data_IF_252702268364
#
_entry.id   IF_252702268364
#
_cell.length_a   1.000
_cell.length_b   1.000
_cell.length_c   1.000
_cell.angle_alpha   90.00
_cell.angle_beta   90.00
_cell.angle_gamma   90.00
#
_symmetry.space_group_name_H-M   'P 1'
#
loop_
_entity.id
_entity.type
_entity.pdbx_description
1 polymer ?
#
# COMPACT_ATOMS: atom_id res chain seq x y z
N UNK A 1 -6.36 -96.59 43.10
CA UNK A 1 -7.25 -95.47 42.31
C UNK A 1 -6.45 -94.00 42.12
N UNK A 2 -5.95 -93.86 40.73
CA UNK A 2 -5.60 -92.25 41.11
C UNK A 2 -4.98 -91.93 39.29
N UNK A 3 -5.93 -91.35 38.82
CA UNK A 3 -5.60 -90.83 37.86
C UNK A 3 -6.95 -90.06 36.72
N UNK A 4 -6.68 -88.44 36.79
CA UNK A 4 -6.94 -87.51 36.00
C UNK A 4 -6.87 -86.34 35.98
N UNK A 5 -5.94 -85.55 35.54
CA UNK A 5 -5.75 -83.92 35.77
C UNK A 5 -4.98 -83.77 34.78
N UNK A 6 -4.41 -83.73 33.38
CA UNK A 6 -3.77 -83.65 32.64
C UNK A 6 -4.40 -82.46 31.74
N UNK A 7 -4.64 -81.34 32.03
CA UNK A 7 -4.78 -80.43 31.08
C UNK A 7 -4.36 -79.05 31.25
N UNK A 8 -3.23 -78.38 31.80
CA UNK A 8 -2.28 -77.05 32.34
C UNK A 8 -1.33 -77.17 32.04
N UNK A 9 -0.35 -78.11 31.49
CA UNK A 9 1.30 -77.58 31.40
C UNK A 9 1.74 -77.46 29.67
N UNK A 10 0.74 -77.36 28.94
CA UNK A 10 1.49 -77.19 27.85
C UNK A 10 1.30 -75.98 26.64
N UNK A 11 1.67 -74.79 27.83
CA UNK A 11 1.73 -73.36 27.61
C UNK A 11 2.64 -72.84 28.00
N UNK A 12 3.86 -73.09 27.74
CA UNK A 12 5.31 -72.89 28.02
C UNK A 12 6.05 -73.61 27.11
N UNK A 13 7.33 -72.66 26.82
CA UNK A 13 8.29 -73.20 25.75
C UNK A 13 7.66 -73.59 24.49
N UNK A 14 7.54 -72.64 23.76
CA UNK A 14 8.41 -71.91 22.19
C UNK A 14 7.82 -70.33 21.75
N UNK A 15 8.70 -69.61 22.65
CA UNK A 15 8.38 -68.39 22.26
C UNK A 15 9.27 -67.13 22.52
N UNK A 16 10.77 -67.46 22.61
CA UNK A 16 11.90 -66.11 23.26
C UNK A 16 12.51 -65.53 22.04
N UNK A 17 12.69 -65.78 21.20
CA UNK A 17 13.88 -65.78 20.28
C UNK A 17 12.86 -64.91 18.77
N UNK A 18 12.02 -65.87 18.12
CA UNK A 18 11.20 -64.82 17.15
C UNK A 18 10.00 -63.91 17.92
N UNK A 19 9.89 -63.92 18.93
CA UNK A 19 8.92 -62.99 19.48
C UNK A 19 9.56 -61.68 19.62
N UNK A 20 10.92 -61.43 20.39
CA UNK A 20 11.86 -60.07 20.29
C UNK A 20 11.91 -59.35 18.80
N UNK A 21 12.29 -60.60 17.60
CA UNK A 21 12.54 -59.42 16.62
C UNK A 21 11.24 -58.95 15.81
N UNK A 22 10.35 -59.84 15.66
CA UNK A 22 9.24 -59.58 15.36
C UNK A 22 8.46 -58.01 16.50
N UNK A 23 8.26 -57.86 17.53
CA UNK A 23 7.94 -57.05 18.94
C UNK A 23 9.23 -55.52 18.00
N UNK A 24 10.38 -55.74 17.65
CA UNK A 24 10.91 -54.82 17.04
C UNK A 24 10.60 -54.39 15.80
N UNK A 25 10.66 -54.81 15.01
CA UNK A 25 10.03 -54.39 13.83
C UNK A 25 8.22 -53.79 14.03
N UNK A 26 7.22 -54.50 14.94
CA UNK A 26 5.99 -53.81 14.84
C UNK A 26 6.60 -52.35 15.67
N UNK A 27 7.61 -52.04 16.70
CA UNK A 27 7.48 -50.79 16.91
C UNK A 27 8.11 -49.88 15.98
N UNK A 28 9.56 -50.16 15.22
CA UNK A 28 9.43 -49.37 14.20
C UNK A 28 8.51 -49.06 13.40
N UNK A 29 7.73 -49.96 12.97
CA UNK A 29 6.19 -50.19 11.90
C UNK A 29 5.28 -48.34 12.65
N UNK A 30 5.18 -48.50 14.14
CA UNK A 30 4.30 -47.89 14.65
C UNK A 30 4.90 -46.70 14.86
N UNK A 31 6.32 -46.59 15.27
CA UNK A 31 6.67 -45.25 15.13
C UNK A 31 6.70 -44.76 14.22
N UNK A 32 7.50 -45.09 13.17
CA UNK A 32 7.01 -44.81 11.92
C UNK A 32 5.70 -43.68 10.97
N UNK A 33 4.63 -44.79 11.95
CA UNK A 33 3.32 -44.33 11.35
C UNK A 33 3.02 -42.96 12.44
N UNK A 34 3.30 -43.00 13.60
CA UNK A 34 3.15 -42.01 14.22
C UNK A 34 3.70 -40.49 14.00
N UNK A 35 4.56 -40.54 13.84
CA UNK A 35 5.57 -39.64 12.86
C UNK A 35 4.86 -39.14 11.84
N UNK A 36 4.31 -39.81 10.86
CA UNK A 36 3.74 -39.67 9.12
C UNK A 36 2.16 -39.06 9.83
N UNK A 37 1.76 -39.45 10.89
CA UNK A 37 0.49 -38.89 11.27
C UNK A 37 0.46 -37.33 11.65
N UNK A 38 1.51 -37.42 12.85
CA UNK A 38 1.63 -35.83 13.11
C UNK A 38 2.13 -35.09 12.23
N UNK A 39 2.61 -35.30 11.09
CA UNK A 39 3.24 -34.74 9.81
C UNK A 39 1.97 -34.36 9.04
N UNK A 40 0.82 -35.20 8.97
CA UNK A 40 0.01 -35.08 8.19
C UNK A 40 -1.03 -34.13 9.00
N UNK A 41 -1.12 -34.22 9.47
CA UNK A 41 -2.28 -33.25 11.25
C UNK A 41 -1.24 -31.88 11.25
N UNK A 42 0.06 -31.54 11.31
CA UNK A 42 0.28 -30.48 10.88
C UNK A 42 0.43 -29.79 9.17
N UNK A 43 0.13 -30.53 8.25
CA UNK A 43 -0.04 -30.31 7.22
C UNK A 43 -1.39 -29.94 7.09
N UNK A 44 -2.71 -30.60 7.63
CA UNK A 44 -3.80 -29.85 7.88
C UNK A 44 -4.25 -28.76 8.25
N UNK A 45 -3.54 -28.68 9.63
CA UNK A 45 -4.03 -27.83 10.24
C UNK A 45 -3.18 -25.96 9.63
N UNK A 46 -1.91 -26.16 8.87
CA UNK A 46 -1.22 -25.66 8.02
C UNK A 46 -2.27 -25.11 7.52
N UNK A 47 -2.78 -25.70 6.54
CA UNK A 47 -3.79 -25.40 5.13
C UNK A 47 -5.21 -24.78 5.65
N UNK A 48 -5.43 -25.16 6.65
CA UNK A 48 -6.99 -24.86 7.41
C UNK A 48 -6.73 -23.73 7.83
N UNK A 49 -5.34 -22.95 8.34
CA UNK A 49 -4.88 -21.62 8.49
C UNK A 49 -5.25 -20.49 7.38
N UNK A 50 -4.60 -20.74 6.69
CA UNK A 50 -4.45 -20.44 5.02
C UNK A 50 -5.77 -20.32 4.47
N UNK A 51 -6.24 -21.16 4.31
CA UNK A 51 -7.40 -21.14 3.74
C UNK A 51 -8.35 -20.50 4.43
N UNK A 52 -8.64 -20.23 5.76
CA UNK A 52 -9.16 -19.32 6.71
C UNK A 52 -8.67 -17.52 6.23
N UNK A 53 -7.43 -17.81 5.79
CA UNK A 53 -6.74 -16.32 6.16
C UNK A 53 -7.04 -16.13 4.23
N UNK A 54 -7.18 -16.32 3.65
CA UNK A 54 -7.12 -16.42 1.89
C UNK A 54 -8.65 -15.82 1.70
N UNK A 55 -9.99 -16.75 2.79
CA UNK A 55 -11.50 -16.50 2.58
C UNK A 55 -11.76 -15.00 3.47
N UNK A 56 -10.92 -14.62 4.28
CA UNK A 56 -10.56 -13.15 4.97
C UNK A 56 -10.32 -12.18 4.08
N UNK A 57 -9.16 -12.44 3.49
CA UNK A 57 -8.87 -11.55 2.43
C UNK A 57 -9.56 -10.96 1.35
N UNK A 58 -10.44 -12.17 0.56
CA UNK A 58 -11.22 -12.36 -0.44
C UNK A 58 -12.15 -11.17 0.01
N UNK A 59 -12.88 -11.48 1.11
CA UNK A 59 -13.84 -10.81 1.81
C UNK A 59 -13.39 -9.51 1.88
N UNK A 60 -12.28 -8.93 2.25
CA UNK A 60 -11.79 -7.62 2.48
C UNK A 60 -11.63 -6.85 1.06
N UNK A 61 -11.38 -7.40 0.15
CA UNK A 61 -11.13 -7.08 -1.39
C UNK A 61 -12.57 -6.90 -1.73
N UNK A 62 -13.53 -7.65 -1.64
CA UNK A 62 -14.96 -7.22 -2.01
C UNK A 62 -15.03 -5.98 -1.52
N UNK A 63 -15.32 -6.11 -0.10
CA UNK A 63 -15.43 -4.87 0.49
C UNK A 63 -14.99 -3.59 0.20
N UNK A 64 -14.11 -3.75 -0.10
CA UNK A 64 -13.13 -2.28 -0.54
C UNK A 64 -13.53 -1.86 -1.99
N UNK A 65 -14.12 -2.73 -2.72
CA UNK A 65 -14.57 -2.42 -4.09
C UNK A 65 -16.01 -1.70 -4.22
N UNK A 66 -16.50 -2.15 -2.58
CA UNK A 66 -17.88 -1.67 -2.64
C UNK A 66 -17.63 -0.21 -2.11
N UNK A 67 -17.15 0.17 -1.00
CA UNK A 67 -16.09 1.40 -1.17
C UNK A 67 -15.65 2.48 -2.11
N UNK A 68 -15.69 1.72 -2.94
CA UNK A 68 -14.62 2.37 -4.57
C UNK A 68 -13.67 3.68 -3.51
N UNK A 69 -12.83 2.88 -2.70
CA UNK A 69 -11.98 3.93 -1.92
C UNK A 69 -10.95 3.24 -2.90
N UNK A 70 -9.45 3.87 -3.13
CA UNK A 70 -8.59 3.33 -3.80
C UNK A 70 -7.55 3.00 -3.07
N UNK A 71 -7.74 3.21 -1.95
CA UNK A 71 -6.26 2.85 -0.56
C UNK A 71 -6.54 1.80 0.20
N UNK A 72 -8.36 1.69 0.82
CA UNK A 72 -8.78 0.50 1.03
C UNK A 72 -8.47 -0.71 0.36
N UNK A 73 -9.10 -0.69 -1.24
CA UNK A 73 -8.75 -1.39 -2.32
C UNK A 73 -7.11 -1.96 -2.46
N UNK A 74 -5.92 -1.17 -2.74
CA UNK A 74 -4.85 -1.18 -2.69
C UNK A 74 -4.35 -2.01 -1.42
N UNK A 75 -4.42 -1.94 -0.14
CA UNK A 75 -4.13 -2.58 0.97
C UNK A 75 -4.47 -4.26 0.82
N UNK A 76 -6.13 -4.31 0.91
CA UNK A 76 -6.79 -5.14 0.53
C UNK A 76 -6.20 -6.44 -0.63
N UNK A 77 -5.54 -5.89 -1.71
CA UNK A 77 -4.81 -6.58 -2.71
C UNK A 77 -3.66 -6.74 -2.11
N UNK A 78 -2.30 -5.64 -2.12
CA UNK A 78 -1.26 -6.58 -1.08
C UNK A 78 -1.64 -7.55 -0.39
N UNK A 79 -2.33 -7.88 0.49
CA UNK A 79 -2.89 -8.08 1.72
C UNK A 79 -2.97 -9.81 0.94
N UNK A 80 -4.05 -10.16 0.22
CA UNK A 80 -4.67 -11.25 -0.95
C UNK A 80 -3.24 -11.63 -1.83
N UNK A 81 -2.39 -11.11 -1.91
CA UNK A 81 -1.20 -10.73 -2.74
C UNK A 81 -0.12 -11.83 -1.72
N UNK A 82 0.04 -11.58 -0.86
CA UNK A 82 1.02 -12.33 0.29
C UNK A 82 0.22 -13.14 0.61
N UNK A 83 -1.11 -13.38 0.30
CA UNK A 83 -1.44 -14.24 1.32
C UNK A 83 -1.87 -15.43 0.27
N UNK A 84 -1.90 -15.51 -1.19
CA UNK A 84 -1.75 -16.41 -2.42
C UNK A 84 -0.57 -16.77 -2.00
N UNK A 85 0.82 -16.13 -2.18
CA UNK A 85 2.19 -16.38 -1.70
C UNK A 85 2.31 -17.80 -1.05
N UNK A 86 2.07 -17.00 0.46
CA UNK A 86 2.02 -18.30 1.59
C UNK A 86 1.36 -19.54 1.10
N UNK A 87 0.25 -19.62 0.62
CA UNK A 87 -0.72 -20.74 0.88
C UNK A 87 -0.56 -21.55 -0.08
N UNK A 88 0.55 -20.93 -1.23
CA UNK A 88 1.07 -21.72 -2.68
C UNK A 88 2.67 -22.50 -2.03
N UNK A 89 3.05 -21.48 -1.21
CA UNK A 89 3.90 -22.20 -0.23
C UNK A 89 3.60 -23.96 0.30
N UNK A 90 2.43 -23.67 0.90
CA UNK A 90 1.93 -24.47 2.28
C UNK A 90 1.72 -25.58 0.97
N UNK A 91 0.77 -25.68 -0.12
CA UNK A 91 0.44 -26.20 -1.31
C UNK A 91 1.57 -27.04 -1.53
N UNK A 92 2.63 -26.63 -2.04
CA UNK A 92 3.88 -27.33 -2.25
C UNK A 92 4.77 -28.28 -1.16
N UNK A 93 4.59 -27.76 -0.16
CA UNK A 93 4.87 -28.22 0.98
C UNK A 93 4.18 -29.64 1.06
N UNK A 94 2.88 -29.56 0.89
CA UNK A 94 1.53 -30.59 1.50
C UNK A 94 2.61 -31.95 0.10
N UNK A 95 2.34 -31.51 -1.02
CA UNK A 95 2.72 -32.26 -2.38
C UNK A 95 4.04 -33.14 -2.04
N UNK A 96 5.00 -32.36 -1.47
CA UNK A 96 6.00 -33.22 -1.11
C UNK A 96 5.65 -34.20 -0.06
N UNK A 97 4.66 -33.97 0.88
CA UNK A 97 4.65 -34.73 2.44
C UNK A 97 3.45 -35.68 1.57
N UNK A 98 2.78 -35.51 0.88
CA UNK A 98 1.79 -36.50 0.23
C UNK A 98 2.26 -37.37 -0.62
N UNK A 99 3.83 -37.67 -1.27
CA UNK A 99 4.79 -38.28 -2.15
C UNK A 99 5.44 -39.48 -0.85
N UNK A 100 5.03 -38.62 0.87
CA UNK A 100 5.76 -39.71 1.68
C UNK A 100 5.09 -40.41 2.28
N UNK A 101 3.82 -40.29 1.91
CA UNK A 101 2.95 -41.04 3.08
C UNK A 101 2.46 -42.31 2.42
N UNK A 102 2.39 -42.69 3.37
CA UNK A 102 2.43 -44.74 3.30
C UNK A 102 1.06 -45.33 3.49
N UNK A 103 0.06 -44.71 4.18
CA UNK A 103 -1.26 -45.38 4.37
C UNK A 103 -2.29 -44.52 3.87
N UNK A 104 -3.18 -45.73 3.51
CA UNK A 104 -4.83 -45.59 2.53
C UNK A 104 -5.45 -43.99 3.46
N UNK A 105 -5.09 -43.78 4.36
CA UNK A 105 -6.20 -42.57 5.55
C UNK A 105 -5.39 -41.41 4.78
N UNK A 106 -4.41 -41.64 5.17
CA UNK A 106 -3.42 -40.33 5.24
C UNK A 106 -2.88 -40.27 3.59
N UNK A 107 -3.19 -40.70 2.72
CA UNK A 107 -2.92 -40.47 1.20
C UNK A 107 -4.26 -39.77 0.94
N UNK A 108 -5.77 -40.25 1.51
CA UNK A 108 -6.81 -39.46 1.21
C UNK A 108 -6.95 -38.13 1.94
N UNK A 109 -6.19 -38.06 3.28
CA UNK A 109 -6.28 -36.89 4.03
C UNK A 109 -5.76 -35.74 3.13
N UNK A 110 -4.82 -35.96 2.58
CA UNK A 110 -3.73 -34.98 2.10
C UNK A 110 -4.13 -34.57 0.63
N UNK A 111 -4.59 -35.84 0.10
CA UNK A 111 -5.57 -35.40 -1.46
C UNK A 111 -6.73 -34.44 -1.27
N UNK A 112 -7.48 -34.59 -0.25
CA UNK A 112 -8.48 -33.73 0.29
C UNK A 112 -8.40 -32.12 0.81
N UNK A 113 -7.37 -32.20 1.55
CA UNK A 113 -6.48 -30.75 1.89
C UNK A 113 -6.32 -30.36 0.63
N UNK A 114 -5.06 -30.91 -0.43
CA UNK A 114 -4.64 -30.18 -1.27
C UNK A 114 -5.61 -29.66 -2.21
N UNK A 115 -6.56 -30.46 -2.56
CA UNK A 115 -8.09 -30.13 -3.46
C UNK A 115 -8.70 -28.64 -2.65
N UNK A 116 -8.88 -28.72 -1.62
CA UNK A 116 -9.57 -28.01 -0.56
C UNK A 116 -8.74 -26.74 -0.97
N UNK A 117 -7.28 -27.04 -0.28
CA UNK A 117 -6.70 -25.24 -0.48
C UNK A 117 -6.30 -24.90 -2.19
N UNK A 118 -5.80 -25.70 -2.73
CA UNK A 118 -5.91 -25.51 -4.49
C UNK A 118 -7.22 -24.86 -5.09
N UNK A 119 -8.45 -25.44 -4.55
CA UNK A 119 -9.53 -24.16 -5.13
C UNK A 119 -9.63 -23.00 -4.42
N UNK A 120 -9.66 -22.99 -3.05
CA UNK A 120 -9.57 -21.38 -2.60
C UNK A 120 -8.49 -20.64 -3.26
N UNK A 121 -7.23 -21.03 -3.96
CA UNK A 121 -6.24 -20.25 -4.09
C UNK A 121 -6.78 -19.82 -5.61
N UNK A 122 -7.26 -20.81 -6.22
CA UNK A 122 -7.28 -20.89 -7.28
C UNK A 122 -8.69 -19.25 -7.44
N UNK A 123 -9.81 -19.38 -6.42
CA UNK A 123 -11.00 -18.91 -6.29
C UNK A 123 -10.02 -17.32 -5.81
N UNK A 124 -9.13 -16.84 -4.72
CA UNK A 124 -8.51 -16.32 -4.53
C UNK A 124 -7.69 -15.08 -5.85
N UNK A 125 -6.84 -16.05 -6.59
CA UNK A 125 -6.29 -15.42 -7.79
C UNK A 125 -7.63 -14.74 -8.95
N UNK A 126 -8.43 -15.02 -8.98
CA UNK A 126 -9.51 -14.79 -9.71
C UNK A 126 -10.21 -13.34 -9.23
N UNK A 127 -10.52 -13.54 -7.98
CA UNK A 127 -10.67 -12.31 -7.33
C UNK A 127 -10.01 -11.01 -6.91
N UNK A 128 -8.41 -11.55 -7.16
CA UNK A 128 -7.50 -10.64 -7.39
C UNK A 128 -7.05 -10.31 -8.81
N UNK A 129 -7.38 -10.47 -9.75
CA UNK A 129 -7.56 -10.11 -11.41
C UNK A 129 -8.69 -9.18 -11.52
N UNK A 130 -9.73 -9.66 -11.09
CA UNK A 130 -10.71 -8.76 -11.09
C UNK A 130 -10.66 -7.74 -10.25
N UNK A 131 -10.18 -7.61 -8.97
CA UNK A 131 -9.91 -6.20 -8.09
C UNK A 131 -8.51 -5.39 -9.13
N UNK A 132 -7.22 -5.72 -9.92
CA UNK A 132 -6.67 -5.14 -10.21
C UNK A 132 -7.42 -4.22 -11.47
N UNK A 133 -8.13 -5.06 -12.30
CA UNK A 133 -8.67 -4.23 -13.86
C UNK A 133 -9.80 -3.51 -12.75
N UNK A 134 -10.22 -3.15 -11.75
CA UNK A 134 -11.15 -2.30 -11.15
C UNK A 134 -10.15 -0.88 -10.85
N UNK A 135 -8.99 -1.36 -10.47
CA UNK A 135 -7.83 0.02 -9.64
C UNK A 135 -7.54 0.41 -11.26
N UNK A 136 -7.06 -0.59 -12.27
CA UNK A 136 -6.71 0.00 -13.14
C UNK A 136 -6.96 1.18 -14.03
N UNK A 137 -8.93 1.54 -13.82
CA UNK A 137 -9.46 2.55 -13.73
C UNK A 137 -9.41 4.21 -12.85
N UNK A 138 -8.64 3.75 -11.59
CA UNK A 138 -8.38 4.71 -10.84
C UNK A 138 -6.84 5.08 -11.12
N UNK A 139 -6.94 6.18 -11.28
CA UNK A 139 -5.74 6.99 -10.82
C UNK A 139 -5.28 7.46 -9.79
N UNK A 140 -4.14 6.93 -8.88
CA UNK A 140 -3.84 6.62 -7.36
C UNK A 140 -2.99 8.16 -7.37
N UNK A 141 -3.27 8.45 -5.64
CA UNK A 141 -2.40 9.50 -5.28
C UNK A 141 -0.90 9.20 -5.93
N UNK A 142 0.01 8.11 -5.24
CA UNK A 142 0.95 7.99 -5.62
C UNK A 142 1.34 8.55 -7.14
N UNK A 143 0.52 7.78 -8.23
CA UNK A 143 0.73 8.57 -9.58
C UNK A 143 0.88 10.11 -9.40
N UNK A 144 0.02 10.94 -8.52
CA UNK A 144 -0.33 11.97 -8.58
C UNK A 144 0.69 12.99 -8.36
N UNK A 145 1.36 12.44 -6.79
CA UNK A 145 2.72 12.50 -6.60
C UNK A 145 3.93 12.51 -7.74
N UNK A 146 3.88 11.40 -7.90
CA UNK A 146 4.59 11.22 -8.71
C UNK A 146 4.95 12.08 -10.32
N UNK A 147 3.72 12.50 -11.14
CA UNK A 147 3.48 13.06 -11.94
C UNK A 147 4.22 15.02 -11.67
N UNK A 148 3.36 15.45 -10.60
CA UNK A 148 3.68 16.20 -9.86
C UNK A 148 5.48 16.62 -9.97
N UNK A 149 6.21 15.34 -9.48
CA UNK A 149 7.42 15.96 -9.26
C UNK A 149 8.29 15.70 -10.59
N UNK A 150 7.49 14.55 -11.60
CA UNK A 150 8.38 14.82 -13.15
C UNK A 150 8.32 15.96 -13.48
N UNK A 151 7.06 17.00 -13.03
CA UNK A 151 7.14 18.45 -13.81
C UNK A 151 7.93 19.25 -12.98
N UNK A 152 8.47 19.14 -11.69
CA UNK A 152 9.19 20.17 -11.20
C UNK A 152 10.49 20.02 -10.81
N UNK A 153 10.80 18.61 -11.04
CA UNK A 153 12.58 18.38 -10.77
C UNK A 153 12.59 16.65 -11.55
N UNK A 154 11.90 15.69 -12.23
CA UNK A 154 12.18 14.61 -12.28
C UNK A 154 12.27 13.34 -11.35
N UNK A 155 11.89 14.15 -9.84
CA UNK A 155 12.31 13.24 -8.49
C UNK A 155 13.25 13.23 -8.17
N UNK A 156 14.23 14.23 -8.50
CA UNK A 156 15.78 14.86 -7.84
C UNK A 156 15.31 15.79 -6.34
N UNK A 157 15.78 14.82 -5.01
CA UNK A 157 15.68 15.38 -3.70
C UNK A 157 16.37 16.75 -3.30
N UNK A 158 18.13 16.49 -4.46
CA UNK A 158 19.13 17.52 -3.77
C UNK A 158 18.88 18.34 -5.12
N UNK A 159 18.27 18.75 -5.91
CA UNK A 159 18.18 19.87 -6.49
C UNK A 159 17.72 21.24 -5.99
N UNK A 160 18.15 22.12 -6.51
CA UNK A 160 17.94 23.22 -6.00
C UNK A 160 17.39 24.38 -7.56
N UNK A 161 16.90 24.65 -7.83
CA UNK A 161 16.75 25.66 -9.04
C UNK A 161 17.21 27.16 -8.60
N UNK A 162 16.76 28.10 -10.23
CA UNK A 162 17.87 29.25 -10.30
C UNK A 162 16.79 30.04 -9.34
N UNK A 163 15.63 29.77 -8.89
CA UNK A 163 15.19 30.87 -8.15
C UNK A 163 15.23 30.13 -6.96
N UNK A 164 15.48 29.35 -6.36
CA UNK A 164 15.81 29.45 -4.83
C UNK A 164 14.94 28.56 -4.54
N UNK A 165 13.81 26.98 -4.78
CA UNK A 165 13.08 26.38 -4.76
C UNK A 165 13.91 25.07 -4.81
N UNK A 166 13.22 24.11 -3.74
CA UNK A 166 13.98 22.97 -2.91
C UNK A 166 13.55 22.08 -3.52
N UNK A 167 14.27 20.58 -3.61
CA UNK A 167 14.06 19.08 -4.21
C UNK A 167 12.97 18.50 -4.72
N UNK A 168 12.42 17.24 -4.77
CA UNK A 168 11.94 16.84 -5.03
C UNK A 168 10.45 17.59 -6.14
N UNK A 169 9.97 18.60 -5.09
CA UNK A 169 8.48 19.21 -5.21
C UNK A 169 9.24 20.29 -5.49
N UNK A 170 10.15 21.15 -5.49
CA UNK A 170 10.69 22.71 -5.56
C UNK A 170 10.04 23.52 -5.02
N UNK A 171 9.91 23.00 -3.43
CA UNK A 171 9.24 23.73 -2.40
C UNK A 171 10.40 25.22 -2.08
N UNK A 172 9.42 26.08 -2.02
CA UNK A 172 9.60 27.36 -1.69
C UNK A 172 9.50 27.52 -0.16
N UNK A 173 10.37 28.82 0.52
CA UNK A 173 9.91 29.04 1.59
C UNK A 173 7.84 29.55 2.44
N UNK A 174 7.78 30.00 1.16
CA UNK A 174 5.83 30.07 1.68
C UNK A 174 5.65 28.97 1.31
N UNK A 175 5.87 28.35 0.75
CA UNK A 175 5.44 26.63 1.05
C UNK A 175 5.64 25.52 2.19
N UNK A 176 6.93 26.06 2.64
CA UNK A 176 7.52 25.53 3.78
C UNK A 176 6.56 25.65 4.98
N UNK A 177 6.51 27.02 4.90
CA UNK A 177 5.87 28.17 5.99
C UNK A 177 4.60 27.62 6.19
N UNK A 178 3.73 26.60 5.24
CA UNK A 178 2.40 26.63 5.03
C UNK A 178 2.31 24.89 5.52
N UNK A 179 3.58 23.94 5.54
CA UNK A 179 3.58 22.78 5.59
C UNK A 179 4.14 22.97 7.09
N UNK A 180 4.34 24.29 7.78
CA UNK A 180 4.73 24.43 9.55
C UNK A 180 6.61 23.63 9.67
N UNK A 181 6.94 23.69 8.56
CA UNK A 181 8.56 23.50 8.54
C UNK A 181 9.46 25.12 8.24
N UNK A 182 8.95 25.87 8.60
CA UNK A 182 9.73 27.26 8.30
C UNK A 182 9.27 28.89 8.85
N UNK A 183 9.65 29.66 9.31
CA UNK A 183 9.43 30.30 9.55
C UNK A 183 10.30 31.51 9.26
N UNK A 184 10.12 32.54 8.98
CA UNK A 184 11.02 33.68 8.48
C UNK A 184 11.05 34.40 10.03
N UNK A 185 12.33 34.95 10.43
CA UNK A 185 12.02 36.11 11.53
C UNK A 185 11.92 37.52 11.26
N UNK A 186 11.06 38.04 11.88
CA UNK A 186 10.55 39.78 11.74
C UNK A 186 10.82 40.62 13.23
N UNK A 187 11.20 41.34 13.09
CA UNK A 187 11.64 42.37 14.63
C UNK A 187 9.84 42.66 15.08
N UNK A 188 9.74 42.59 16.34
CA UNK A 188 8.35 42.39 16.97
C UNK A 188 7.58 41.30 17.22
N UNK A 189 8.03 40.08 16.97
CA UNK A 189 7.35 38.85 17.40
C UNK A 189 6.43 38.56 16.86
N UNK A 190 6.38 38.85 15.22
CA UNK A 190 5.22 38.61 14.13
C UNK A 190 6.39 37.86 13.04
N UNK A 191 6.39 36.38 13.22
CA UNK A 191 6.77 35.85 12.25
C UNK A 191 6.07 35.97 10.45
N UNK A 192 6.81 36.24 9.60
CA UNK A 192 6.42 36.93 8.32
C UNK A 192 7.44 35.80 7.12
N UNK A 193 7.05 35.69 5.76
CA UNK A 193 8.08 35.02 5.04
C UNK A 193 8.02 35.83 3.75
N UNK A 194 9.06 36.50 3.26
CA UNK A 194 9.26 37.35 2.00
C UNK A 194 8.91 36.53 0.84
N UNK A 195 9.31 35.06 0.60
CA UNK A 195 9.40 33.98 -0.02
C UNK A 195 10.31 34.51 -1.47
N UNK A 196 11.35 35.54 -1.49
CA UNK A 196 12.27 35.40 -1.99
C UNK A 196 13.24 34.18 -2.38
N UNK A 197 13.14 33.10 -1.05
CA UNK A 197 13.48 32.06 -1.41
C UNK A 197 15.32 31.87 -1.40
N UNK A 198 15.78 32.55 -0.12
CA UNK A 198 17.19 32.91 0.44
C UNK A 198 17.12 31.80 1.40
N UNK A 199 16.45 31.63 2.33
CA UNK A 199 15.97 30.15 3.30
C UNK A 199 17.14 31.38 4.17
N UNK A 200 17.30 32.81 4.62
CA UNK A 200 17.47 32.88 6.08
C UNK A 200 16.95 32.76 7.01
N UNK A 201 15.55 32.69 6.87
CA UNK A 201 14.82 32.30 8.01
C UNK A 201 15.30 31.31 9.43
N UNK A 202 14.04 30.47 9.51
CA UNK A 202 14.32 29.37 10.95
C UNK A 202 13.47 28.19 10.45
N UNK A 203 14.56 27.47 10.63
CA UNK A 203 13.54 25.60 10.83
C UNK A 203 13.08 25.46 11.89
N UNK A 204 11.80 25.05 11.61
CA UNK A 204 10.32 25.38 12.79
C UNK A 204 11.36 23.95 13.61
N UNK A 205 10.56 23.78 14.72
CA UNK A 205 10.38 22.89 16.18
C UNK A 205 9.67 21.44 15.21
N UNK A 206 9.07 21.57 14.60
CA UNK A 206 8.54 20.15 13.53
C UNK A 206 9.76 19.78 12.60
N UNK A 207 10.15 20.79 11.79
CA UNK A 207 11.50 20.23 11.06
C UNK A 207 12.56 19.82 11.51
N UNK A 208 13.02 20.22 12.57
CA UNK A 208 13.79 20.02 13.70
C UNK A 208 13.78 18.75 14.24
N UNK A 209 12.46 17.85 14.24
CA UNK A 209 12.23 16.55 14.85
C UNK A 209 12.12 15.78 13.49
N UNK A 210 12.94 15.66 12.10
CA UNK A 210 12.93 15.32 10.98
C UNK A 210 14.69 15.54 11.09
N UNK A 211 15.15 16.33 11.95
CA UNK A 211 16.83 16.59 11.83
C UNK A 211 17.16 17.31 11.22
N UNK A 212 15.73 18.51 10.45
CA UNK A 212 16.50 19.54 9.82
C UNK A 212 16.76 20.66 10.82
N UNK A 213 17.94 21.33 10.05
CA UNK A 213 18.47 22.62 10.79
C UNK A 213 18.86 23.43 9.95
N UNK A 214 19.09 23.04 8.79
CA UNK A 214 19.60 23.92 7.25
C UNK A 214 18.62 23.24 6.12
N UNK A 215 19.25 24.39 5.22
CA UNK A 215 18.82 23.99 3.65
C UNK A 215 19.70 22.43 3.08
N UNK A 216 20.80 22.76 3.32
CA UNK A 216 21.78 21.07 3.04
C UNK A 216 20.88 20.21 3.96
N UNK A 217 20.26 20.28 5.49
CA UNK A 217 19.67 19.14 5.94
C UNK A 217 18.36 18.32 5.49
N UNK A 218 17.30 19.93 5.06
CA UNK A 218 16.35 19.21 4.24
C UNK A 218 16.67 18.53 2.65
N UNK A 219 17.51 18.98 2.11
CA UNK A 219 18.00 18.34 0.69
C UNK A 219 18.32 17.27 0.44
N UNK A 220 19.16 16.81 2.10
CA UNK A 220 19.40 15.56 1.96
C UNK A 220 18.40 14.58 3.12
N UNK A 221 17.06 14.65 3.32
CA UNK A 221 16.17 14.08 3.70
C UNK A 221 15.25 13.92 3.06
N UNK A 222 14.81 13.06 2.80
CA UNK A 222 13.75 12.89 1.70
C UNK A 222 12.76 12.45 2.24
N UNK A 223 12.42 11.94 3.71
CA UNK A 223 11.27 11.87 4.17
C UNK A 223 10.96 13.30 5.18
N UNK A 224 11.76 14.05 5.43
CA UNK A 224 11.09 15.15 5.44
C UNK A 224 11.00 16.14 4.29
N UNK A 225 11.23 15.97 3.34
CA UNK A 225 10.63 16.49 2.10
C UNK A 225 9.03 16.08 1.89
N UNK A 226 9.22 14.52 1.88
CA UNK A 226 7.65 14.17 1.47
C UNK A 226 6.44 14.34 2.42
N UNK A 227 7.10 15.09 3.88
CA UNK A 227 5.66 15.49 4.94
C UNK A 227 5.65 16.37 4.93
N UNK A 228 6.60 17.72 4.41
CA UNK A 228 6.46 18.84 4.37
C UNK A 228 5.31 19.28 3.05
N UNK A 229 5.60 18.28 2.01
CA UNK A 229 5.11 18.44 0.61
C UNK A 229 3.48 17.83 1.01
N UNK A 230 3.32 16.80 1.93
CA UNK A 230 2.01 16.30 2.31
C UNK A 230 1.23 17.43 3.20
N UNK A 231 2.16 18.21 3.81
CA UNK A 231 1.44 18.98 4.36
C UNK A 231 0.64 20.77 3.97
N UNK A 232 1.78 20.76 3.08
CA UNK A 232 1.29 21.81 2.19
C UNK A 232 0.26 21.41 1.23
N UNK A 233 0.15 20.25 0.34
CA UNK A 233 -1.24 20.09 0.02
C UNK A 233 -2.11 20.05 0.28
N UNK A 234 -2.50 19.66 1.22
CA UNK A 234 -3.68 19.47 2.10
C UNK A 234 -3.83 20.77 2.84
N UNK A 235 -3.09 22.19 3.13
CA UNK A 235 -3.40 23.04 3.08
C UNK A 235 -3.62 23.98 1.97
N UNK A 236 -3.35 23.71 0.98
CA UNK A 236 -3.76 24.55 0.15
C UNK A 236 -5.01 23.99 -0.32
N UNK A 237 -5.20 22.70 0.01
CA UNK A 237 -6.61 21.90 -0.85
C UNK A 237 -7.29 22.82 0.48
N UNK A 238 -7.54 23.37 1.60
CA UNK A 238 -8.27 24.08 2.48
C UNK A 238 -8.72 25.14 2.15
N UNK A 239 -7.51 26.12 0.98
CA UNK A 239 -7.54 27.34 0.78
C UNK A 239 -8.40 27.24 -0.74
N UNK A 240 -8.23 25.91 -1.28
CA UNK A 240 -8.76 25.92 -2.79
C UNK A 240 -10.31 25.12 -2.55
N UNK A 241 -10.72 25.14 -1.76
CA UNK A 241 -11.88 24.08 -0.85
C UNK A 241 -13.16 24.68 -1.64
N UNK A 242 -13.27 26.18 -1.77
CA UNK A 242 -14.45 27.07 -2.49
C UNK A 242 -14.51 26.65 -3.64
N UNK A 243 -13.42 26.65 -4.59
CA UNK A 243 -13.65 25.95 -6.05
C UNK A 243 -14.41 24.59 -6.06
N UNK A 244 -14.39 23.60 -5.49
CA UNK A 244 -14.90 22.06 -5.24
C UNK A 244 -16.50 21.70 -6.37
N UNK A 245 -16.98 23.25 -6.00
CA UNK A 245 -18.17 23.33 -6.73
C UNK A 245 -17.94 23.72 -7.99
N UNK A 246 -16.80 23.55 -8.68
CA UNK A 246 -16.48 23.38 -10.33
C UNK A 246 -16.05 22.09 -10.30
N UNK A 247 -15.91 20.84 -9.65
CA UNK A 247 -15.70 19.69 -9.95
C UNK A 247 -16.54 18.86 -10.82
N UNK A 248 -16.50 18.52 -12.16
CA UNK A 248 -17.24 18.02 -13.55
C UNK A 248 -17.41 19.14 -14.27
N UNK A 249 -16.94 19.84 -13.98
CA UNK A 249 -17.24 21.02 -15.15
C UNK A 249 -16.08 21.16 -16.03
N UNK A 250 -16.21 21.50 -17.27
CA UNK A 250 -15.14 21.64 -18.34
C UNK A 250 -14.71 23.02 -18.48
N UNK A 251 -13.68 23.93 -17.68
CA UNK A 251 -13.01 24.90 -18.00
C UNK A 251 -11.91 25.19 -18.92
N UNK A 252 -11.72 26.30 -19.49
CA UNK A 252 -10.99 26.47 -20.50
C UNK A 252 -10.60 25.07 -21.13
N UNK A 253 -11.37 24.20 -21.62
CA UNK A 253 -10.84 23.56 -22.24
C UNK A 253 -10.21 21.88 -21.53
N UNK A 254 -10.44 22.07 -19.89
CA UNK A 254 -9.78 21.25 -19.15
C UNK A 254 -10.98 20.62 -18.61
N UNK A 255 -10.84 19.08 -18.32
CA UNK A 255 -11.96 18.89 -16.76
C UNK A 255 -11.39 18.93 -15.95
N UNK A 256 -12.24 19.62 -15.02
CA UNK A 256 -12.23 19.92 -13.50
C UNK A 256 -12.29 19.07 -12.61
N UNK A 257 -11.22 18.23 -12.23
CA UNK A 257 -10.92 17.35 -10.69
C UNK A 257 -10.45 17.86 -9.57
N UNK A 258 -10.75 17.32 -8.47
CA UNK A 258 -10.05 17.93 -7.18
C UNK A 258 -8.12 18.13 -7.19
N UNK A 259 -7.66 16.38 -8.01
CA UNK A 259 -6.46 16.51 -7.98
C UNK A 259 -5.67 17.47 -9.09
N UNK A 260 -6.70 17.96 -9.93
CA UNK A 260 -6.01 19.25 -11.26
C UNK A 260 -6.81 20.53 -10.22
N UNK A 261 -7.71 20.64 -9.93
CA UNK A 261 -7.44 22.56 -8.92
C UNK A 261 -6.39 22.21 -7.99
N UNK A 262 -5.44 20.81 -7.16
CA UNK A 262 -4.81 20.84 -6.58
C UNK A 262 -3.40 21.01 -7.17
N UNK A 263 -2.84 20.32 -7.89
CA UNK A 263 -1.97 20.54 -9.00
C UNK A 263 -1.54 21.71 -9.89
N UNK A 264 -2.63 22.76 -10.38
CA UNK A 264 -2.91 24.08 -10.63
C UNK A 264 -3.09 24.77 -9.70
N UNK A 265 -3.11 24.86 -8.56
CA UNK A 265 -2.66 25.67 -7.26
C UNK A 265 -1.40 25.62 -6.90
N UNK A 266 -0.61 24.50 -7.21
CA UNK A 266 0.67 24.13 -6.61
C UNK A 266 1.82 24.86 -7.47
N UNK A 267 1.16 25.25 -9.10
CA UNK A 267 1.86 25.52 -9.97
C UNK A 267 1.89 27.51 -9.84
N UNK A 268 -0.30 27.81 -9.79
CA UNK A 268 0.35 29.41 -9.49
C UNK A 268 -0.67 29.75 -8.20
N UNK A 269 -0.41 29.16 -7.24
CA UNK A 269 -0.76 29.32 -6.37
C UNK A 269 -2.70 29.40 -5.99
N UNK A 270 -3.11 29.50 -5.08
CA UNK A 270 -4.28 30.10 -5.12
C UNK A 270 -5.04 31.04 -5.69
N UNK A 271 -4.22 32.05 -6.01
CA UNK A 271 -4.82 33.29 -6.76
C UNK A 271 -4.89 32.96 -8.27
N UNK A 272 -3.62 31.50 -8.94
CA UNK A 272 -4.03 31.48 -10.37
C UNK A 272 -4.86 30.26 -10.43
N UNK A 273 -5.79 29.87 -9.36
CA UNK A 273 -6.82 28.64 -9.39
C UNK A 273 -8.37 30.15 -9.14
N UNK A 274 -7.40 30.85 -8.53
CA UNK A 274 -9.08 31.93 -8.37
C UNK A 274 -8.97 32.76 -9.65
N UNK A 275 -8.36 33.00 -10.30
CA UNK A 275 -7.87 33.63 -11.57
C UNK A 275 -8.67 32.52 -12.88
N UNK A 276 -8.26 31.87 -12.78
CA UNK A 276 -8.96 30.65 -13.69
C UNK A 276 -10.23 30.95 -13.61
N UNK A 277 -11.28 31.05 -12.45
CA UNK A 277 -12.42 30.97 -12.46
C UNK A 277 -13.13 32.68 -12.41
N UNK A 278 -12.16 33.54 -12.89
CA UNK A 278 -12.75 34.85 -13.13
C UNK A 278 -12.68 36.01 -11.96
N UNK A 279 -11.26 35.63 -10.96
CA UNK A 279 -10.80 36.28 -9.79
C UNK A 279 -10.17 37.30 -10.70
N UNK A 280 -9.68 38.06 -9.56
CA UNK A 280 -8.39 39.17 -9.66
C UNK A 280 -7.49 38.49 -10.63
N UNK A 281 -7.14 39.58 -11.51
CA UNK A 281 -5.87 38.92 -12.31
C UNK A 281 -4.67 39.28 -11.61
N UNK A 282 -3.63 38.45 -11.61
CA UNK A 282 -2.81 38.39 -10.85
C UNK A 282 -1.48 37.81 -11.43
N UNK A 283 -1.91 36.91 -12.52
CA UNK A 283 -0.41 36.25 -13.15
C UNK A 283 -0.66 36.77 -15.16
N UNK A 284 0.20 36.63 -15.97
CA UNK A 284 -0.20 37.05 -17.15
C UNK A 284 -1.04 35.77 -17.66
N UNK A 285 -1.57 36.50 -18.67
CA UNK A 285 -2.48 35.18 -19.49
C UNK A 285 -1.99 34.47 -20.78
N UNK A 286 -1.99 33.40 -21.20
CA UNK A 286 -2.16 33.07 -22.57
C UNK A 286 -2.95 33.93 -23.09
N UNK A 287 -2.71 33.16 -25.14
CA UNK A 287 -3.76 33.92 -26.31
C UNK A 287 -5.08 33.89 -25.76
N UNK A 288 -5.82 32.35 -25.10
CA UNK A 288 -7.05 32.13 -24.98
C UNK A 288 -7.28 32.80 -23.22
N UNK A 289 -6.39 33.83 -22.74
CA UNK A 289 -6.97 33.81 -21.67
C UNK A 289 -6.63 33.31 -20.44
N UNK A 290 -5.59 32.19 -20.52
CA UNK A 290 -5.35 31.21 -19.05
C UNK A 290 -4.32 31.34 -18.18
N UNK A 291 -4.19 31.81 -17.06
CA UNK A 291 -3.41 32.23 -15.92
C UNK A 291 -1.69 31.12 -16.61
N UNK A 292 -0.99 32.07 -16.50
CA UNK A 292 0.31 31.24 -17.06
C UNK A 292 1.22 31.18 -16.22
N UNK A 293 2.46 30.77 -15.44
CA UNK A 293 4.16 30.98 -14.76
C UNK A 293 4.70 32.17 -15.51
N UNK A 294 5.72 32.28 -14.91
CA UNK A 294 7.43 32.76 -15.39
C UNK A 294 7.85 32.27 -16.49
N UNK A 295 7.44 30.85 -16.53
CA UNK A 295 7.96 29.65 -17.78
C UNK A 295 6.69 29.83 -19.21
N UNK A 296 5.89 30.71 -18.99
CA UNK A 296 4.33 30.26 -20.01
C UNK A 296 3.84 29.28 -20.00
N UNK A 297 3.84 28.70 -18.50
CA UNK A 297 3.01 27.65 -18.97
C UNK A 297 1.56 27.59 -18.41
N UNK A 298 0.73 27.38 -18.84
CA UNK A 298 -0.96 27.85 -18.60
C UNK A 298 -0.77 26.79 -17.05
N UNK A 299 -1.57 26.92 -16.16
CA UNK A 299 -2.10 26.74 -15.29
C UNK A 299 -3.44 24.95 -15.55
N UNK A 300 -3.49 24.98 -17.19
CA UNK A 300 -4.76 24.26 -17.99
C UNK A 300 -3.49 22.66 -17.81
N UNK A 301 -2.70 22.89 -17.94
CA UNK A 301 -1.53 21.92 -18.46
C UNK A 301 -1.33 21.03 -17.10
N UNK A 302 -0.89 21.52 -15.56
CA UNK A 302 -0.75 20.85 -14.46
C UNK A 302 -2.59 20.40 -13.93
N UNK A 303 -3.61 20.87 -14.53
CA UNK A 303 -5.09 20.69 -13.88
C UNK A 303 -4.94 19.40 -14.84
N UNK A 304 -4.69 19.20 -16.21
CA UNK A 304 -5.44 18.06 -16.63
C UNK A 304 -4.22 17.04 -16.80
N UNK A 305 -3.14 16.99 -16.58
CA UNK A 305 -2.14 16.31 -16.55
C UNK A 305 -1.55 15.23 -15.71
N UNK A 306 -2.84 15.85 -14.13
CA UNK A 306 -3.07 15.44 -12.94
C UNK A 306 -4.34 15.75 -12.66
N UNK A 307 -4.89 15.90 -13.63
CA UNK A 307 -6.40 15.63 -13.42
C UNK A 307 -7.06 13.56 -12.93
N UNK A 308 -7.79 13.58 -12.10
CA UNK A 308 -8.86 12.53 -11.92
C UNK A 308 -8.06 11.11 -10.72
N UNK A 309 -6.94 11.59 -10.43
CA UNK A 309 -6.93 11.44 -9.43
C UNK A 309 -6.97 11.26 -7.90
N UNK A 310 -7.23 9.88 -7.38
CA UNK A 310 -7.66 9.80 -5.88
C UNK A 310 -7.20 10.41 -4.74
N UNK A 311 -7.60 11.88 -4.45
CA UNK A 311 -7.01 12.35 -2.86
C UNK A 311 -7.10 12.12 -2.01
N UNK A 312 -7.92 10.94 -1.65
CA UNK A 312 -8.09 10.39 -0.26
C UNK A 312 -7.07 9.88 0.66
N UNK A 313 -5.92 9.39 0.07
CA UNK A 313 -5.17 9.42 1.07
C UNK A 313 -4.44 10.56 1.69
N UNK A 314 -5.11 11.69 1.04
CA UNK A 314 -3.88 12.96 1.66
C UNK A 314 -5.48 13.66 2.14
N UNK A 315 -6.53 13.29 1.99
CA UNK A 315 -8.09 14.16 2.27
C UNK A 315 -8.68 13.67 3.72
N UNK A 316 -8.60 12.11 3.39
CA UNK A 316 -9.29 11.63 4.18
C UNK A 316 -11.15 10.81 3.49
N UNK A 317 -11.09 11.50 2.27
CA UNK A 317 -12.48 11.56 1.57
C UNK A 317 -11.88 11.77 -0.19
N UNK A 318 -12.86 11.64 -0.42
CA UNK A 318 -12.76 11.70 -2.36
C UNK A 318 -13.59 12.85 -2.58
N UNK A 319 -12.96 13.71 -3.18
CA UNK A 319 -13.43 14.96 -3.73
C UNK A 319 -14.98 15.23 -4.81
N UNK A 320 -14.70 14.44 -5.77
CA UNK A 320 -14.65 14.11 -7.05
C UNK A 320 -15.84 13.03 -6.93
N UNK A 321 -16.26 12.65 -5.49
CA UNK A 321 -17.16 11.97 -5.24
C UNK A 321 -18.20 11.97 -4.48
N UNK A 322 -18.34 13.29 -3.99
CA UNK A 322 -18.78 13.79 -2.68
C UNK A 322 -19.37 15.34 -2.98
#
# INVERSE_FOLDING_TARGET
>A
MQKNEKTDKNIEVASGRGNKSFQNIVKKAVSKTTKEDETVKTAVLTSQKEITQLKKFCALVDNAIDKKSSTAVQNAIKGLEAAIKLANGVLLLNNVTAKNVTTSQNKITMANINTALSGVILSAEKALEKSKGLLAGIKSFEDFLKKLADHESGGDYKVVNGLGYLGKYQMGELALADAGFYYEKVEKGAYRVDGDNNFEGMWSDLAKKYNVFSKKDFLNNEEAQETAFLAFLAKVWGYIKPYKKHIGETKCGVYITASGLLAGAHLLGTQGVAQLFGGKKVYPEDKNGVPVDGNKTPITVYIKDMGGHDLTPLLGYNPDKS
#
